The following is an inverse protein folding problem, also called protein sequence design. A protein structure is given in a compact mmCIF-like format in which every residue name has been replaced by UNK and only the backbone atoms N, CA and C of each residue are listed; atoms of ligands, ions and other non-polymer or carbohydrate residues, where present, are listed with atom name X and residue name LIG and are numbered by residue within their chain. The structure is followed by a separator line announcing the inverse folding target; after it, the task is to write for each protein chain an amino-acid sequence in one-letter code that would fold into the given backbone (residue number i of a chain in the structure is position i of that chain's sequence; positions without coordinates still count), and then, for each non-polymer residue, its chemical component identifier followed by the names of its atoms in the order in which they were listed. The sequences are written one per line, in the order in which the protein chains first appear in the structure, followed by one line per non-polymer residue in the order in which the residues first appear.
data_IF_403092706600
#
_entry.id   IF_403092706600
#
_cell.length_a   1.000
_cell.length_b   1.000
_cell.length_c   1.000
_cell.angle_alpha   90.00
_cell.angle_beta   90.00
_cell.angle_gamma   90.00
#
_symmetry.space_group_name_H-M   'P 1'
#
loop_
_entity.id
_entity.type
_entity.pdbx_description
1 polymer ?
#
# COMPACT_ATOMS: atom_id res chain seq x y z
N UNK A 1 7.40 -7.10 28.34
CA UNK A 1 6.90 -6.90 26.99
C UNK A 1 5.68 -7.42 27.08
N UNK A 2 5.07 -6.58 26.49
CA UNK A 2 3.82 -7.16 26.34
C UNK A 2 3.85 -8.34 25.09
N UNK A 3 2.31 -9.32 25.07
CA UNK A 3 2.03 -10.12 24.15
C UNK A 3 1.03 -9.84 23.84
N UNK A 4 0.34 -9.98 22.15
CA UNK A 4 -0.95 -10.20 21.96
C UNK A 4 -0.88 -11.96 21.65
N UNK A 5 -1.93 -12.08 21.36
CA UNK A 5 -2.51 -14.10 21.23
C UNK A 5 -3.81 -14.35 20.08
N UNK A 6 -3.44 -14.91 19.81
CA UNK A 6 -4.81 -15.18 18.12
C UNK A 6 -4.95 -14.27 17.73
N UNK A 7 -4.11 -13.31 17.02
CA UNK A 7 -4.16 -12.13 16.30
C UNK A 7 -4.53 -12.28 15.02
N UNK A 8 -5.42 -11.91 14.16
CA UNK A 8 -6.00 -12.22 12.40
C UNK A 8 -5.18 -10.99 11.74
N UNK A 9 -4.21 -11.49 11.02
CA UNK A 9 -3.81 -10.93 10.37
C UNK A 9 -3.95 -10.78 8.78
N UNK A 10 -3.92 -9.57 7.62
CA UNK A 10 -3.83 -10.11 6.34
C UNK A 10 -2.82 -9.27 5.67
N UNK A 11 -1.37 -10.27 5.28
CA UNK A 11 -0.29 -9.62 5.24
C UNK A 11 -0.64 -8.75 3.55
N UNK A 12 -0.32 -7.30 3.23
CA UNK A 12 0.03 -6.60 2.19
C UNK A 12 1.72 -6.78 2.06
N UNK A 13 2.20 -7.26 1.36
CA UNK A 13 3.67 -7.63 1.05
C UNK A 13 3.78 -6.43 0.11
N UNK A 14 5.35 -6.07 0.61
CA UNK A 14 6.29 -4.87 -0.80
C UNK A 14 5.67 -3.41 -0.88
N UNK A 15 4.04 -3.08 0.44
CA UNK A 15 3.70 -1.94 0.42
C UNK A 15 4.39 -1.07 0.89
N UNK A 16 4.97 0.00 0.25
CA UNK A 16 5.70 0.90 0.79
C UNK A 16 4.56 2.40 1.37
N UNK A 17 3.73 2.67 0.79
CA UNK A 17 2.61 3.07 1.51
C UNK A 17 1.74 2.88 2.29
N UNK A 18 1.17 3.38 3.23
CA UNK A 18 0.05 2.85 4.31
C UNK A 18 -1.13 3.07 3.80
N UNK A 19 -1.75 3.56 2.78
CA UNK A 19 -2.52 4.26 2.29
C UNK A 19 -2.77 2.41 1.58
N UNK A 20 -1.97 1.66 0.96
CA UNK A 20 -2.33 0.67 0.60
C UNK A 20 -2.43 -0.62 1.14
N UNK A 21 -2.33 -0.66 2.58
CA UNK A 21 -2.14 -1.77 3.55
C UNK A 21 -3.73 -1.91 4.49
N UNK A 22 -5.11 -2.30 3.88
CA UNK A 22 -6.14 -2.07 3.52
C UNK A 22 -6.89 -2.16 5.27
N UNK A 23 -7.42 -1.38 5.75
CA UNK A 23 -8.20 -1.86 6.65
C UNK A 23 -9.36 -3.07 6.91
N UNK A 24 -9.79 -3.58 7.58
CA UNK A 24 -10.49 -4.51 7.85
C UNK A 24 -12.02 -4.78 6.93
N UNK A 25 -12.36 -3.42 6.81
CA UNK A 25 -13.57 -2.88 6.17
C UNK A 25 -13.30 -3.90 4.55
N UNK A 26 -11.87 -3.40 3.98
CA UNK A 26 -11.70 -3.32 3.08
C UNK A 26 -11.15 -5.02 2.38
N UNK A 27 -10.73 -5.51 3.72
CA UNK A 27 -10.53 -7.16 2.84
C UNK A 27 -11.63 -7.64 2.61
N UNK A 28 -10.88 -8.83 1.81
CA UNK A 28 -11.82 -9.41 0.98
C UNK A 28 -12.40 -11.28 1.19
N UNK A 29 -12.60 -11.54 0.80
CA UNK A 29 -12.85 -13.26 1.10
C UNK A 29 -11.83 -13.90 0.55
N UNK A 30 -11.36 -13.42 -0.54
CA UNK A 30 -9.96 -14.05 -1.07
C UNK A 30 -8.73 -14.21 -0.62
N UNK A 31 -8.55 -13.00 0.29
CA UNK A 31 -7.15 -12.53 0.98
C UNK A 31 -6.90 -13.41 2.07
N UNK A 32 -5.58 -13.94 1.64
CA UNK A 32 -5.03 -14.79 2.74
C UNK A 32 -4.72 -14.80 4.73
N UNK A 33 -5.87 -14.91 5.08
CA UNK A 33 -5.98 -14.26 6.30
C UNK A 33 -4.63 -15.41 7.44
N UNK A 34 -4.19 -14.88 8.08
CA UNK A 34 -2.94 -15.79 8.56
C UNK A 34 -3.56 -15.35 10.11
N UNK A 35 -3.23 -16.28 10.95
CA UNK A 35 -3.61 -16.22 12.54
C UNK A 35 -2.07 -16.46 13.58
N UNK A 36 -2.13 -15.07 14.33
CA UNK A 36 -0.53 -15.22 14.85
C UNK A 36 -1.24 -15.81 16.29
N UNK A 37 -0.29 -16.49 16.53
CA UNK A 37 -0.79 -17.08 17.93
C UNK A 37 -0.27 -16.55 18.96
N UNK A 38 0.94 -16.15 19.12
CA UNK A 38 1.43 -14.90 20.14
C UNK A 38 2.47 -14.12 19.24
N UNK A 39 2.33 -12.57 19.20
CA UNK A 39 2.98 -11.73 18.69
C UNK A 39 3.35 -10.32 19.55
N UNK A 40 4.65 -9.99 19.45
CA UNK A 40 4.93 -8.82 20.66
C UNK A 40 4.38 -7.84 20.56
N UNK A 41 4.04 -6.78 21.18
CA UNK A 41 3.15 -5.38 21.34
C UNK A 41 4.36 -4.32 21.50
N UNK A 42 4.71 -3.32 20.98
CA UNK A 42 5.41 -2.30 20.40
C UNK A 42 4.52 -1.30 20.92
N UNK A 43 5.10 -0.24 21.97
CA UNK A 43 4.75 1.09 22.03
C UNK A 43 5.73 1.94 21.35
N UNK A 44 5.24 2.70 20.32
CA UNK A 44 6.78 3.66 19.57
C UNK A 44 5.87 5.01 19.66
N UNK A 45 7.09 5.73 19.68
CA UNK A 45 6.68 7.39 19.08
C UNK A 45 5.85 7.77 17.37
N UNK A 46 5.09 8.38 17.82
CA UNK A 46 4.52 8.53 16.36
C UNK A 46 5.64 8.86 15.30
N UNK A 47 6.54 9.41 14.95
CA UNK A 47 7.44 9.59 14.06
C UNK A 47 8.07 7.99 13.79
N UNK A 48 8.33 7.10 15.19
CA UNK A 48 8.43 6.11 14.07
C UNK A 48 7.35 4.92 13.65
N UNK A 49 6.42 4.99 14.32
CA UNK A 49 5.47 4.46 13.49
C UNK A 49 4.91 4.71 12.18
N UNK A 50 4.74 6.29 11.91
CA UNK A 50 4.47 6.92 10.81
C UNK A 50 5.69 6.34 9.86
N UNK A 51 7.28 6.45 10.18
CA UNK A 51 8.72 5.53 9.09
C UNK A 51 8.16 4.11 8.87
N UNK A 52 7.79 3.40 9.73
CA UNK A 52 7.57 2.06 9.73
C UNK A 52 6.27 1.77 8.82
N UNK A 53 5.16 2.29 8.73
CA UNK A 53 3.96 2.34 8.00
C UNK A 53 4.37 3.01 6.53
N UNK A 54 5.24 4.14 6.47
CA UNK A 54 5.04 4.53 5.29
C UNK A 54 6.53 4.50 4.68
N UNK A 55 7.06 3.96 5.12
CA UNK A 55 8.63 3.09 4.56
C UNK A 55 8.64 1.67 4.04
N UNK A 56 9.94 0.89 3.10
CA UNK A 56 10.34 -0.08 2.95
C UNK A 56 12.07 -0.33 3.17
N UNK A 57 12.14 0.89 4.13
CA UNK A 57 13.61 1.02 4.83
C UNK A 57 13.77 0.18 6.36
N UNK A 58 14.81 0.01 6.37
CA UNK A 58 16.16 -0.84 7.79
C UNK A 58 14.88 -0.33 9.26
N UNK A 59 14.71 -0.93 9.86
CA UNK A 59 14.30 -0.83 10.95
C UNK A 59 15.01 -0.81 12.01
N UNK A 60 15.11 -0.34 13.34
CA UNK A 60 16.30 -0.08 14.34
C UNK A 60 16.43 -1.11 14.60
N UNK A 61 18.12 -1.63 14.49
CA UNK A 61 18.67 -2.89 14.83
C UNK A 61 18.09 -2.92 16.60
N UNK A 62 17.76 -1.98 17.74
CA UNK A 62 17.71 -2.14 19.25
C UNK A 62 15.88 -2.56 18.88
N UNK A 63 14.98 -2.33 18.08
CA UNK A 63 13.74 -3.05 17.94
C UNK A 63 13.90 -4.41 17.24
N UNK A 64 15.10 -4.70 16.10
CA UNK A 64 14.71 -6.38 15.57
C UNK A 64 15.57 -6.75 17.09
N UNK A 65 16.19 -6.24 17.51
CA UNK A 65 16.92 -7.66 18.92
C UNK A 65 15.72 -7.69 19.83
N UNK A 66 14.91 -6.63 19.62
CA UNK A 66 13.53 -6.83 21.20
C UNK A 66 12.63 -7.34 20.09
N UNK A 67 12.25 -7.83 19.38
CA UNK A 67 10.99 -8.93 18.51
C UNK A 67 11.59 -10.23 18.39
N UNK A 68 13.31 -10.39 18.30
CA UNK A 68 14.09 -11.15 17.59
C UNK A 68 13.60 -12.09 18.08
N UNK A 69 12.67 -13.33 17.35
CA UNK A 69 12.05 -14.48 17.66
C UNK A 69 11.08 -15.01 18.69
N UNK A 70 10.55 -14.12 19.26
CA UNK A 70 9.30 -13.88 19.84
C UNK A 70 7.96 -14.06 19.33
N UNK A 71 7.68 -14.07 18.13
CA UNK A 71 6.29 -14.36 17.43
C UNK A 71 6.12 -15.65 16.96
N UNK A 72 4.56 -16.07 17.13
CA UNK A 72 4.96 -17.43 16.27
C UNK A 72 3.58 -17.17 15.64
N UNK A 73 3.46 -17.65 14.38
CA UNK A 73 2.20 -18.07 13.48
C UNK A 73 2.22 -19.20 13.41
N UNK A 74 0.62 -19.88 13.71
CA UNK A 74 -0.06 -21.16 13.66
C UNK A 74 -0.49 -21.38 11.98
N UNK A 75 0.45 -22.57 11.38
CA UNK A 75 0.30 -22.82 9.72
C UNK A 75 -0.05 -24.52 10.19
N UNK A 76 -1.12 -25.03 9.55
CA UNK A 76 -1.56 -26.39 9.33
C UNK A 76 -1.42 -27.11 10.82
N UNK A 77 -2.02 -26.26 11.47
CA UNK A 77 -1.89 -26.63 13.51
C UNK A 77 -0.54 -26.48 13.91
N UNK A 78 0.62 -26.66 12.84
CA UNK A 78 2.23 -26.49 13.94
C UNK A 78 2.25 -24.58 14.29
N UNK A 79 2.94 -24.52 15.12
CA UNK A 79 3.19 -23.38 15.49
C UNK A 79 4.97 -23.14 15.11
N UNK A 80 5.11 -21.88 14.57
CA UNK A 80 6.34 -21.68 13.86
C UNK A 80 6.34 -20.74 14.01
N UNK A 81 8.01 -20.45 14.73
CA UNK A 81 8.77 -18.83 15.22
C UNK A 81 9.06 -18.23 13.95
N UNK A 82 8.41 -16.93 14.18
CA UNK A 82 9.26 -15.86 13.54
C UNK A 82 10.25 -14.82 13.65
N UNK A 83 11.29 -14.61 13.20
CA UNK A 83 12.46 -14.05 12.96
C UNK A 83 12.13 -12.92 13.86
N UNK A 84 11.65 -11.68 12.54
CA UNK A 84 11.23 -10.31 13.49
C UNK A 84 9.11 -10.34 12.77
N UNK A 85 8.81 -10.43 13.94
CA UNK A 85 7.32 -9.91 13.78
C UNK A 85 6.61 -9.43 15.07
N UNK A 86 5.94 -8.21 14.90
CA UNK A 86 5.39 -7.90 15.70
C UNK A 86 3.87 -6.77 15.62
N UNK A 87 3.49 -6.36 16.67
CA UNK A 87 2.62 -5.17 16.40
C UNK A 87 2.81 -4.25 16.90
N UNK A 88 2.83 -2.65 16.81
CA UNK A 88 3.04 -1.67 16.84
C UNK A 88 2.12 -0.65 16.97
N UNK A 89 2.03 0.24 17.72
CA UNK A 89 1.64 1.22 18.38
C UNK A 89 1.99 2.52 18.64
N UNK A 90 0.96 3.54 18.59
CA UNK A 90 1.89 5.28 18.86
C UNK A 90 1.00 5.47 19.43
N UNK A 91 -0.29 4.60 19.61
CA UNK A 91 -1.04 5.19 21.17
C UNK A 91 -3.06 5.23 20.10
N UNK A 92 -2.60 5.85 18.76
CA UNK A 92 -3.61 6.37 17.53
C UNK A 92 -3.77 5.29 17.01
N UNK A 93 -2.87 4.71 16.30
CA UNK A 93 -2.50 4.27 14.85
C UNK A 93 -1.87 2.27 15.15
N UNK A 94 -2.40 1.00 14.79
CA UNK A 94 -2.03 0.24 15.01
C UNK A 94 -1.90 -0.74 13.83
N UNK A 95 -0.17 -1.14 13.42
CA UNK A 95 -0.12 -2.06 13.20
C UNK A 95 0.59 -3.34 13.00
N UNK A 96 0.69 -4.50 12.39
CA UNK A 96 1.00 -5.97 12.30
C UNK A 96 2.66 -5.80 11.93
N UNK A 97 3.36 -6.11 11.87
CA UNK A 97 4.35 -6.27 10.66
C UNK A 97 5.30 -7.43 11.11
N UNK A 98 5.65 -7.81 10.07
CA UNK A 98 6.50 -8.65 9.55
C UNK A 98 7.54 -8.84 8.48
N UNK A 99 9.19 -8.52 9.11
CA UNK A 99 9.88 -8.59 7.92
C UNK A 99 10.24 -9.87 7.27
N UNK A 100 9.69 -11.10 7.40
CA UNK A 100 10.22 -12.13 6.46
C UNK A 100 11.72 -12.60 6.59
N UNK A 101 12.50 -12.40 8.30
CA UNK A 101 13.78 -12.26 8.34
C UNK A 101 14.67 -11.44 7.66
N UNK A 102 14.37 -10.05 7.23
CA UNK A 102 14.84 -9.13 6.60
C UNK A 102 15.37 -8.09 7.64
N UNK A 103 15.75 -6.70 7.66
CA UNK A 103 15.56 -5.93 8.26
C UNK A 103 14.80 -4.50 7.87
N UNK A 104 13.96 -4.89 6.90
CA UNK A 104 13.06 -4.12 5.94
C UNK A 104 11.38 -5.02 6.74
N UNK A 105 10.35 -3.70 6.84
CA UNK A 105 9.22 -4.24 7.17
C UNK A 105 8.13 -4.56 6.08
N UNK A 106 8.63 -5.88 5.07
CA UNK A 106 7.82 -6.24 3.95
C UNK A 106 6.56 -6.84 3.89
N UNK A 107 6.17 -7.12 5.01
CA UNK A 107 4.31 -7.34 4.90
C UNK A 107 3.96 -6.89 6.27
N UNK A 108 2.83 -5.78 6.09
CA UNK A 108 1.97 -5.09 7.05
C UNK A 108 0.90 -5.60 6.59
N UNK A 109 0.29 -5.24 8.02
CA UNK A 109 -1.53 -5.65 7.96
C UNK A 109 -1.87 -4.70 8.94
N UNK A 110 -3.72 -4.32 8.93
CA UNK A 110 -4.32 -4.05 9.51
C UNK A 110 -4.66 -4.69 10.74
N UNK A 111 -5.30 -4.56 11.85
CA UNK A 111 -5.76 -5.59 12.60
C UNK A 111 -7.06 -5.39 12.37
N UNK A 112 -8.31 -6.29 13.15
CA UNK A 112 -9.79 -6.19 12.90
C UNK A 112 -10.02 -5.24 14.39
N UNK A 113 -11.53 -4.67 13.80
CA UNK A 113 -11.77 -3.81 15.05
C UNK A 113 -11.72 -4.34 16.71
N UNK A 114 -12.02 -5.16 17.24
CA UNK A 114 -12.00 -6.20 18.07
C UNK A 114 -10.25 -6.38 18.65
N UNK A 115 -9.53 -6.62 17.61
CA UNK A 115 -7.98 -6.87 18.14
C UNK A 115 -7.37 -5.30 18.49
N UNK A 116 -7.70 -4.30 17.41
CA UNK A 116 -7.11 -2.94 17.65
C UNK A 116 -7.69 -2.35 19.11
N UNK A 117 -9.11 -2.60 19.69
CA UNK A 117 -9.07 -2.32 20.45
C UNK A 117 -8.72 -2.95 22.24
N UNK A 118 -8.10 -3.91 22.40
CA UNK A 118 -7.34 -5.09 22.74
C UNK A 118 -6.16 -4.05 22.88
N UNK A 119 -5.29 -4.22 21.80
CA UNK A 119 -4.08 -2.66 21.67
C UNK A 119 -4.17 -2.01 22.06
N UNK A 120 -4.99 -1.17 21.79
CA UNK A 120 -5.57 0.16 22.93
C UNK A 120 -5.53 0.10 24.23
N UNK A 121 -5.94 -0.51 24.73
CA UNK A 121 -5.92 -1.48 26.14
C UNK A 121 -4.78 -1.36 26.87
N UNK A 122 -4.01 -2.19 25.92
CA UNK A 122 -3.09 -2.87 26.89
C UNK A 122 -2.03 -1.86 26.12
N UNK A 123 -1.66 -0.81 25.42
CA UNK A 123 -0.82 0.31 25.27
C UNK A 123 -0.99 1.66 26.01
N UNK A 124 -2.36 1.57 26.73
CA UNK A 124 -2.88 2.88 27.38
C UNK A 124 -1.44 2.80 28.95
N UNK A 125 -1.11 1.90 29.52
CA UNK A 125 -0.28 1.74 30.29
C UNK A 125 1.01 1.51 30.39
N UNK A 126 1.51 1.70 28.93
CA UNK A 126 2.72 1.08 28.25
C UNK A 126 3.32 2.61 28.53
N UNK A 127 4.69 2.30 28.83
CA UNK A 127 5.44 3.28 28.56
C UNK A 127 6.20 3.26 27.14
N UNK A 128 6.80 4.41 26.03
CA UNK A 128 6.98 4.19 24.64
C UNK A 128 8.31 3.57 25.13
N UNK A 129 8.62 2.76 23.85
CA UNK A 129 9.97 2.36 23.94
C UNK A 129 10.72 3.36 22.63
N UNK A 130 11.89 3.84 22.82
CA UNK A 130 12.65 4.54 22.26
C UNK A 130 13.73 3.68 21.79
N UNK A 131 13.84 3.94 20.34
CA UNK A 131 14.23 3.61 19.29
C UNK A 131 15.24 4.75 18.33
N UNK A 132 16.22 4.14 17.62
CA UNK A 132 16.53 5.61 17.42
C UNK A 132 15.83 5.76 15.28
N UNK A 133 15.04 7.01 15.08
CA UNK A 133 14.37 7.23 14.45
C UNK A 133 15.84 7.23 13.07
N UNK A 134 15.65 6.44 11.92
CA UNK A 134 16.72 6.79 10.78
C UNK A 134 16.12 7.74 10.02
N UNK A 135 17.09 7.98 9.71
CA UNK A 135 17.01 9.76 8.86
C UNK A 135 16.11 9.13 7.49
N UNK A 136 15.05 9.68 7.43
CA UNK A 136 14.21 9.53 6.36
C UNK A 136 14.01 10.63 5.58
N UNK A 137 13.56 10.84 4.22
CA UNK A 137 12.87 11.86 2.98
C UNK A 137 12.35 11.07 2.09
N UNK A 138 11.19 11.30 2.48
CA UNK A 138 9.90 10.37 0.83
C UNK A 138 9.78 11.08 0.26
N UNK A 139 10.24 10.50 -1.08
CA UNK A 139 10.25 11.04 -2.46
C UNK A 139 8.75 10.39 -3.01
N UNK A 140 8.11 11.07 -3.62
CA UNK A 140 7.03 10.23 -4.13
C UNK A 140 6.63 10.23 -5.84
N UNK A 141 6.77 9.27 -6.17
CA UNK A 141 6.83 9.42 -7.89
C UNK A 141 5.17 9.13 -8.19
N UNK A 142 5.51 8.56 -9.69
CA UNK A 142 3.90 8.32 -10.76
C UNK A 142 3.98 6.89 -9.96
N UNK A 143 4.28 5.99 -9.45
CA UNK A 143 4.41 4.55 -8.98
C UNK A 143 4.37 4.43 -7.82
N UNK A 144 4.77 5.58 -7.02
CA UNK A 144 5.16 5.37 -5.88
C UNK A 144 4.19 6.99 -5.09
N UNK A 145 2.49 7.05 -5.45
CA UNK A 145 2.22 8.23 -5.46
C UNK A 145 2.13 9.48 -3.85
N UNK A 146 2.05 10.32 -3.80
CA UNK A 146 1.52 11.21 -2.79
C UNK A 146 0.07 10.42 -1.91
N UNK A 147 0.23 10.59 -0.92
CA UNK A 147 -1.02 10.23 -0.23
C UNK A 147 -2.36 10.49 -0.32
N UNK A 148 -2.68 11.96 -0.63
CA UNK A 148 -3.46 13.20 -1.31
C UNK A 148 -3.74 12.34 -2.51
N UNK A 149 -2.49 11.68 -3.31
CA UNK A 149 -3.89 11.48 -5.11
C UNK A 149 -4.16 9.97 -4.81
N UNK A 150 -4.46 9.55 -3.15
CA UNK A 150 -4.81 8.23 -3.05
C UNK A 150 -5.87 8.15 -2.12
N UNK A 151 -6.25 9.34 -1.62
CA UNK A 151 -7.36 9.63 -0.96
C UNK A 151 -8.96 9.66 -1.15
N UNK A 152 -9.35 8.83 -0.27
CA UNK A 152 -10.86 8.94 -0.82
C UNK A 152 -11.27 7.34 -1.45
N UNK A 153 -10.12 7.20 -2.44
CA UNK A 153 -10.48 5.94 -3.11
C UNK A 153 -10.58 4.53 -2.47
N UNK A 154 -11.68 3.75 -2.97
CA UNK A 154 -12.05 2.53 -2.79
C UNK A 154 -10.59 1.84 -2.86
N UNK A 155 -9.99 0.21 -2.36
CA UNK A 155 -9.38 -0.40 -2.66
C UNK A 155 -9.20 -0.75 -3.63
N UNK A 156 -10.35 -1.21 -4.80
CA UNK A 156 -10.24 -1.26 -6.02
C UNK A 156 -10.11 0.03 -7.00
N UNK A 157 -10.42 0.88 -6.41
CA UNK A 157 -10.23 2.36 -7.20
C UNK A 157 -8.53 2.33 -7.07
N UNK A 158 -7.80 2.19 -5.62
CA UNK A 158 -6.81 2.18 -5.63
C UNK A 158 -5.82 1.27 -6.47
N UNK A 159 -6.66 0.24 -6.79
CA UNK A 159 -5.44 -0.72 -7.27
C UNK A 159 -4.91 -0.15 -9.01
N UNK A 160 -6.81 0.32 -9.74
CA UNK A 160 -7.25 0.17 -11.00
C UNK A 160 -6.16 1.79 -11.19
N UNK A 161 -5.78 2.59 -10.28
CA UNK A 161 -5.16 3.82 -10.21
C UNK A 161 -3.33 3.60 -10.23
N UNK A 162 -3.19 2.78 -9.80
CA UNK A 162 -1.93 2.13 -9.82
C UNK A 162 -1.55 1.26 -11.05
N UNK A 163 -2.61 0.81 -11.90
CA UNK A 163 -2.35 0.42 -12.57
C UNK A 163 -2.41 1.51 -13.67
N UNK A 164 -3.35 2.54 -13.82
CA UNK A 164 -3.31 3.51 -14.91
C UNK A 164 -1.89 4.24 -15.00
N UNK A 165 -1.51 4.39 -13.90
CA UNK A 165 -0.14 5.10 -13.68
C UNK A 165 0.65 4.33 -14.11
N UNK A 166 0.78 3.09 -14.01
CA UNK A 166 2.06 2.22 -14.53
C UNK A 166 1.80 2.32 -16.18
N UNK A 167 0.60 2.06 -16.64
CA UNK A 167 0.22 2.30 -18.07
C UNK A 167 0.61 3.77 -18.49
N UNK A 168 0.36 5.01 -17.96
CA UNK A 168 0.59 6.36 -17.97
C UNK A 168 2.27 6.41 -18.03
N UNK A 169 2.83 5.54 -17.07
CA UNK A 169 4.42 5.52 -16.99
C UNK A 169 5.17 4.75 -18.67
N UNK A 170 4.88 3.69 -19.12
CA UNK A 170 4.75 3.26 -19.94
C UNK A 170 4.81 4.30 -21.44
N UNK A 171 3.45 4.71 -21.42
CA UNK A 171 3.60 5.69 -22.16
C UNK A 171 4.52 6.98 -22.44
N UNK A 172 4.74 7.47 -21.26
CA UNK A 172 5.79 8.63 -20.97
C UNK A 172 7.00 8.03 -21.96
N UNK A 173 7.66 6.63 -21.25
CA UNK A 173 8.38 5.71 -21.79
C UNK A 173 8.82 5.84 -23.31
N UNK A 174 7.83 5.82 -23.76
CA UNK A 174 7.92 5.72 -25.43
C UNK A 174 8.17 6.79 -25.83
N UNK A 175 8.42 7.97 -25.58
CA UNK A 175 8.57 9.14 -26.29
C UNK A 175 8.01 9.48 -27.68
N UNK A 176 6.76 9.18 -27.81
CA UNK A 176 6.12 8.83 -29.00
C UNK A 176 5.02 9.88 -28.97
N UNK A 177 5.00 11.15 -29.49
CA UNK A 177 4.50 12.33 -29.29
C UNK A 177 3.07 12.11 -30.31
N UNK A 178 2.75 11.35 -31.27
CA UNK A 178 1.23 10.95 -32.06
C UNK A 178 0.55 10.16 -31.06
N UNK A 179 1.27 9.30 -30.06
CA UNK A 179 0.16 8.60 -29.06
C UNK A 179 0.27 9.17 -28.01
N UNK A 180 1.17 9.79 -27.57
CA UNK A 180 0.59 10.81 -26.21
C UNK A 180 -0.75 11.68 -26.58
N UNK A 181 -0.52 12.07 -27.65
CA UNK A 181 -2.17 13.35 -28.06
C UNK A 181 -3.05 12.43 -28.21
N UNK A 182 -2.75 11.04 -29.30
CA UNK A 182 -3.93 10.47 -29.18
C UNK A 182 -4.75 10.28 -27.57
N UNK A 183 -4.01 9.53 -27.41
CA UNK A 183 -4.82 9.24 -25.51
C UNK A 183 -4.83 10.28 -24.81
N UNK A 184 -4.28 11.77 -25.00
CA UNK A 184 -5.18 12.98 -24.10
C UNK A 184 -6.19 13.33 -25.34
N UNK A 185 -6.10 13.22 -26.30
CA UNK A 185 -7.76 13.30 -27.05
C UNK A 185 -8.84 12.37 -26.46
N UNK A 186 -8.16 11.44 -26.23
CA UNK A 186 -9.22 9.77 -25.70
C UNK A 186 -9.36 10.45 -24.46
N UNK A 187 -8.59 11.07 -23.55
CA UNK A 187 -9.50 11.70 -22.46
C UNK A 187 -10.00 13.35 -23.13
N UNK A 188 -9.89 14.05 -23.41
CA UNK A 188 -10.06 15.43 -23.49
C UNK A 188 -10.60 15.41 -24.89
N UNK A 189 -11.38 15.15 -25.19
CA UNK A 189 -12.02 15.19 -26.90
C UNK A 189 -12.18 16.64 -27.09
N UNK A 190 -12.78 17.58 -26.24
CA UNK A 190 -13.22 19.16 -26.53
C UNK A 190 -12.46 19.69 -26.49
N UNK A 191 -10.63 19.50 -26.28
CA UNK A 191 -9.41 20.12 -26.54
C UNK A 191 -8.64 19.46 -27.92
N UNK A 192 -9.24 19.08 -28.93
CA UNK A 192 -8.02 18.09 -29.72
C UNK A 192 -7.63 19.24 -30.68
N UNK A 193 -8.38 20.13 -31.17
CA UNK A 193 -7.71 21.14 -32.24
C UNK A 193 -6.22 21.90 -31.35
N UNK A 194 -6.13 22.24 -29.96
CA UNK A 194 -5.50 22.57 -29.35
C UNK A 194 -3.96 21.10 -28.78
N UNK A 195 -4.42 19.89 -28.21
CA UNK A 195 -3.62 19.06 -28.42
C UNK A 195 -2.93 18.49 -29.50
N UNK A 196 -3.75 18.88 -30.87
CA UNK A 196 -2.63 18.02 -32.16
C UNK A 196 -1.38 19.25 -31.99
N UNK A 197 -1.16 20.39 -31.22
CA UNK A 197 -0.32 21.51 -31.65
C UNK A 197 0.68 21.19 -30.39
N UNK A 198 0.48 20.27 -29.44
CA UNK A 198 0.96 20.44 -27.91
C UNK A 198 2.55 19.82 -28.19
N UNK A 199 3.60 19.73 -27.74
CA UNK A 199 4.41 18.90 -27.23
C UNK A 199 4.60 17.87 -27.10
N UNK A 200 5.11 16.48 -26.83
CA UNK A 200 4.83 15.69 -25.84
C UNK A 200 4.93 15.76 -24.75
N UNK A 201 6.26 16.87 -23.94
CA UNK A 201 5.85 16.94 -22.55
C UNK A 201 4.85 17.73 -22.40
N UNK A 202 4.31 18.84 -23.05
CA UNK A 202 2.90 19.70 -22.78
C UNK A 202 1.97 18.41 -22.36
N UNK A 203 1.43 17.81 -23.73
CA UNK A 203 0.69 16.93 -23.78
C UNK A 203 0.79 15.74 -22.18
N UNK A 204 1.99 15.30 -21.90
CA UNK A 204 2.30 14.33 -21.31
C UNK A 204 1.59 15.10 -19.61
N UNK A 205 2.26 16.61 -19.48
CA UNK A 205 2.22 17.27 -18.08
C UNK A 205 0.27 17.54 -17.91
N UNK A 206 -0.44 18.23 -19.05
CA UNK A 206 -1.89 18.11 -19.16
C UNK A 206 -2.39 16.79 -18.85
N UNK A 207 -2.31 15.86 -19.53
CA UNK A 207 -2.75 14.46 -19.38
C UNK A 207 -2.60 13.58 -17.74
N UNK A 208 -1.58 14.07 -16.88
CA UNK A 208 -1.24 13.81 -15.54
C UNK A 208 -2.00 14.49 -14.78
N UNK A 209 -1.70 15.85 -14.83
CA UNK A 209 -2.41 16.65 -13.92
C UNK A 209 -3.93 16.63 -13.75
N UNK A 210 -4.74 15.93 -15.19
CA UNK A 210 -6.15 15.74 -15.31
C UNK A 210 -6.54 14.42 -15.06
N UNK A 211 -5.38 13.53 -15.06
CA UNK A 211 -6.03 12.37 -14.32
C UNK A 211 -5.28 11.95 -13.13
N UNK A 212 -4.45 12.62 -12.71
CA UNK A 212 -3.82 11.85 -11.17
C UNK A 212 -4.73 12.21 -9.87
N UNK A 213 -5.73 13.31 -10.01
CA UNK A 213 -6.87 13.11 -9.24
C UNK A 213 -7.95 11.96 -9.20
N UNK A 214 -7.96 11.54 -7.93
CA UNK A 214 -9.68 11.05 -7.82
C UNK A 214 -9.85 9.95 -8.47
N UNK A 215 -11.16 9.49 -8.91
CA UNK A 215 -11.24 8.17 -9.96
C UNK A 215 -12.83 8.09 -10.26
N UNK A 216 -12.93 7.87 -11.33
CA UNK A 216 -14.33 7.97 -12.15
C UNK A 216 -14.04 7.27 -13.48
N UNK A 217 -15.38 6.73 -14.20
CA UNK A 217 -15.84 6.45 -15.33
C UNK A 217 -14.84 6.37 -16.37
N UNK A 218 -14.85 7.82 -16.62
CA UNK A 218 -13.44 8.35 -17.57
C UNK A 218 -12.16 8.02 -17.47
N UNK A 219 -11.82 7.79 -16.31
CA UNK A 219 -10.30 6.75 -15.79
C UNK A 219 -10.54 5.74 -15.96
N UNK A 220 -11.47 4.97 -15.72
CA UNK A 220 -11.65 3.54 -16.19
C UNK A 220 -11.60 3.19 -17.68
N UNK A 221 -12.34 3.97 -18.22
CA UNK A 221 -12.80 3.75 -19.52
C UNK A 221 -11.12 3.98 -19.97
N UNK A 222 -10.12 4.90 -19.89
CA UNK A 222 -9.36 5.55 -20.71
C UNK A 222 -7.98 4.26 -19.91
N UNK A 223 -8.40 3.77 -18.94
CA UNK A 223 -7.51 2.61 -18.34
C UNK A 223 -7.54 1.71 -19.32
N UNK A 224 -8.46 0.85 -19.83
CA UNK A 224 -9.14 0.07 -19.93
C UNK A 224 -8.75 0.25 -21.02
N UNK A 225 -8.73 1.37 -22.26
CA UNK A 225 -8.54 1.11 -23.23
C UNK A 225 -6.94 1.39 -23.30
N UNK A 226 -6.09 1.62 -22.67
CA UNK A 226 -4.73 2.00 -22.75
C UNK A 226 -3.88 0.65 -22.42
N UNK A 227 -4.50 -0.28 -21.66
CA UNK A 227 -3.88 -1.42 -21.19
C UNK A 227 -4.17 -2.61 -22.33
N UNK A 228 -4.98 -2.06 -23.12
CA UNK A 228 -5.45 -3.20 -23.97
C UNK A 228 -4.73 -3.76 -25.18
N UNK A 229 -4.12 -4.50 -25.36
CA UNK A 229 -2.92 -5.71 -25.81
C UNK A 229 -1.72 -5.50 -25.29
N UNK A 230 -2.08 -5.58 -23.84
CA UNK A 230 -0.83 -5.69 -23.33
C UNK A 230 -1.03 -6.91 -22.19
N UNK A 231 -0.93 -8.06 -22.07
CA UNK A 231 -1.36 -9.06 -21.58
C UNK A 231 -0.83 -9.32 -19.98
N UNK A 232 0.37 -8.35 -19.38
CA UNK A 232 0.43 -8.45 -18.16
C UNK A 232 -0.72 -7.18 -17.53
N UNK A 233 -0.43 -6.17 -17.38
CA UNK A 233 -1.84 -5.30 -17.86
C UNK A 233 -3.23 -5.73 -17.61
N UNK A 234 -3.79 -6.37 -19.01
CA UNK A 234 -4.84 -6.95 -18.80
C UNK A 234 -5.19 -8.24 -17.67
N UNK A 235 -3.90 -9.00 -17.35
CA UNK A 235 -4.32 -9.78 -16.21
C UNK A 235 -4.51 -8.92 -14.71
N UNK A 236 -3.62 -7.77 -14.76
CA UNK A 236 -4.04 -7.03 -13.22
C UNK A 236 -5.41 -6.64 -13.06
N UNK A 237 -6.31 -5.92 -14.83
CA UNK A 237 -7.24 -5.56 -14.31
C UNK A 237 -8.31 -6.33 -14.45
N UNK A 238 -8.79 -8.03 -14.80
CA UNK A 238 -9.16 -8.91 -14.75
C UNK A 238 -9.13 -9.02 -13.39
N UNK A 239 -8.11 -9.09 -12.49
CA UNK A 239 -8.19 -9.50 -11.12
C UNK A 239 -8.95 -8.39 -10.23
N UNK A 240 -9.02 -7.34 -10.74
CA UNK A 240 -10.15 -6.26 -10.35
C UNK A 240 -11.02 -6.34 -10.82
N UNK A 241 -11.90 -6.58 -12.13
CA UNK A 241 -12.67 -6.74 -12.36
C UNK A 241 -13.79 -8.00 -11.86
N UNK A 242 -12.70 -9.08 -11.44
CA UNK A 242 -13.94 -10.22 -11.32
C UNK A 242 -14.92 -9.98 -10.13
N UNK A 243 -16.36 -10.00 -10.49
CA UNK A 243 -17.30 -9.88 -9.69
C UNK A 243 -17.32 -11.52 -8.52
N UNK A 244 -17.19 -11.10 -7.87
CA UNK A 244 -16.93 -12.28 -6.79
C UNK A 244 -17.98 -12.22 -6.15
N UNK A 245 -18.50 -13.54 -6.33
CA UNK A 245 -19.84 -14.07 -6.15
C UNK A 245 -20.00 -13.94 -4.33
N UNK A 246 -21.40 -13.26 -4.31
CA UNK A 246 -21.89 -13.70 -2.93
C UNK A 246 -21.59 -14.85 -2.33
#
# INVERSE_FOLDING_TARGET
MLYLHDIWVNWFEGEENGYNVCHFHEWRKDDQIELLDQVPLLKVSPALFHYIENSLSDLPKPLLDDVHQKAYVRKNHERIQLDYCFVVTDGAGVLAVDTIGYQIPIRKSRLIPRQEQLVYEMAAEAEERDYPLPRYEKEYHILSPAPELMCGLTRKERQLKQLLFMALDQLYSTKNTAQMRYWYTEWAPEKYAAIQKMSFDEAWEQLYNETKYGWSERHEQLCENLIKGQPFFEKLWEMEQEPKVN
#
